data_IF_691070487226
#
_entry.id   IF_691070487226
#
_cell.length_a   1.000
_cell.length_b   1.000
_cell.length_c   1.000
_cell.angle_alpha   90.00
_cell.angle_beta   90.00
_cell.angle_gamma   90.00
#
_symmetry.space_group_name_H-M   'P 1'
#
loop_
_entity.id
_entity.type
_entity.pdbx_description
1 polymer ?
#
# COMPACT_ATOMS: atom_id res chain seq x y z
N UNK A 1 18.58 -13.44 1.97
CA UNK A 1 18.44 -12.69 3.58
C UNK A 1 20.36 -12.38 4.15
N UNK A 2 20.47 -11.90 4.22
CA UNK A 2 21.75 -11.12 4.55
C UNK A 2 21.66 -11.32 6.02
N UNK A 3 23.04 -11.34 7.07
CA UNK A 3 22.33 -10.98 8.41
C UNK A 3 22.44 -9.48 8.44
N UNK A 4 22.71 -8.65 7.86
CA UNK A 4 22.04 -7.35 8.37
C UNK A 4 20.47 -7.09 7.74
N UNK A 5 20.20 -7.88 6.67
CA UNK A 5 19.12 -7.93 6.21
C UNK A 5 17.96 -8.31 7.13
N UNK A 6 18.43 -9.36 8.34
CA UNK A 6 17.52 -10.17 9.43
C UNK A 6 17.55 -9.11 10.47
N UNK A 7 18.54 -8.28 10.64
CA UNK A 7 18.74 -7.29 11.57
C UNK A 7 17.44 -6.09 11.57
N UNK A 8 17.71 -5.69 10.36
CA UNK A 8 16.64 -4.70 9.86
C UNK A 8 15.15 -5.09 9.50
N UNK A 9 14.71 -6.14 9.61
CA UNK A 9 13.35 -6.39 9.75
C UNK A 9 13.18 -7.18 11.25
N UNK A 10 13.87 -7.47 12.11
CA UNK A 10 13.60 -7.65 13.44
C UNK A 10 13.42 -5.72 14.43
N UNK A 11 14.44 -5.07 13.92
CA UNK A 11 13.57 -3.39 14.41
C UNK A 11 12.89 -3.12 13.77
N UNK A 12 12.12 -3.35 12.21
CA UNK A 12 10.77 -3.45 11.45
C UNK A 12 9.69 -3.62 12.54
N UNK A 13 9.68 -5.38 13.03
CA UNK A 13 8.98 -5.61 13.52
C UNK A 13 8.89 -5.31 14.86
N UNK A 14 9.59 -5.00 15.73
CA UNK A 14 9.68 -4.51 17.27
C UNK A 14 9.39 -2.73 17.31
N UNK A 15 9.39 -2.06 16.26
CA UNK A 15 8.56 -0.84 15.83
C UNK A 15 7.47 -1.05 15.94
N UNK A 16 6.98 -2.00 14.94
CA UNK A 16 5.41 -2.04 14.95
C UNK A 16 4.95 -2.34 16.15
N UNK A 17 5.29 -3.81 16.84
CA UNK A 17 4.82 -4.49 17.88
C UNK A 17 4.69 -2.98 18.94
N UNK A 18 5.73 -1.94 19.13
CA UNK A 18 5.24 -0.57 19.86
C UNK A 18 4.75 -0.17 19.48
N UNK A 19 4.04 0.51 18.35
CA UNK A 19 3.52 0.99 17.83
C UNK A 19 1.96 0.33 17.92
N UNK A 20 1.60 -0.67 18.00
CA UNK A 20 0.53 -1.59 18.25
C UNK A 20 0.19 -1.62 19.50
N UNK A 21 0.84 -1.58 20.75
CA UNK A 21 0.67 -1.61 22.01
C UNK A 21 0.36 0.08 22.23
N UNK A 22 0.95 1.02 21.75
CA UNK A 22 1.11 2.35 22.26
C UNK A 22 -0.90 2.47 21.73
N UNK A 23 -0.94 2.12 20.63
CA UNK A 23 -2.18 2.11 19.99
C UNK A 23 -3.55 1.42 20.67
N UNK A 24 -3.57 0.37 21.71
CA UNK A 24 -4.15 -0.18 22.14
C UNK A 24 -4.32 0.65 23.56
N UNK A 25 -2.93 0.55 23.79
CA UNK A 25 -3.18 1.43 25.44
C UNK A 25 -4.63 2.72 25.02
N UNK A 26 -3.41 3.84 23.84
CA UNK A 26 -4.88 4.20 24.09
C UNK A 26 -5.97 4.76 23.81
N UNK A 27 -6.97 3.70 22.61
CA UNK A 27 -7.94 3.09 22.72
C UNK A 27 -8.62 2.65 24.17
N UNK A 28 -7.70 1.82 24.78
CA UNK A 28 -8.07 1.97 26.32
C UNK A 28 -8.43 3.00 26.96
N UNK A 29 -7.41 3.98 27.12
CA UNK A 29 -7.75 5.32 27.67
C UNK A 29 -9.05 6.11 27.22
N UNK A 30 -9.46 6.13 26.08
CA UNK A 30 -10.69 6.75 24.94
C UNK A 30 -11.49 5.83 25.40
N UNK A 31 -11.69 4.54 25.82
CA UNK A 31 -12.85 4.09 26.13
C UNK A 31 -13.41 4.19 27.55
N UNK A 32 -12.33 5.05 28.02
CA UNK A 32 -12.43 5.65 29.77
C UNK A 32 -12.56 4.59 30.77
N UNK A 33 -12.41 3.27 30.63
CA UNK A 33 -12.31 1.91 30.85
C UNK A 33 -11.03 1.96 32.07
N UNK A 34 -11.41 1.68 33.76
CA UNK A 34 -10.36 1.50 35.16
C UNK A 34 -9.96 0.11 34.54
N UNK A 35 -9.20 -0.54 34.08
CA UNK A 35 -9.15 -1.95 34.24
C UNK A 35 -7.91 -2.59 35.23
N UNK A 36 -8.29 -3.77 35.88
CA UNK A 36 -7.17 -4.22 36.57
C UNK A 36 -5.94 -4.92 35.05
N UNK A 37 -4.90 -5.83 35.81
CA UNK A 37 -3.49 -5.81 34.82
C UNK A 37 -4.73 -6.58 33.97
N UNK A 38 -5.18 -8.13 34.49
CA UNK A 38 -5.33 -8.98 33.39
C UNK A 38 -6.91 -8.97 32.39
N UNK A 39 -7.75 -7.76 32.97
CA UNK A 39 -8.56 -6.69 32.16
C UNK A 39 -7.97 -6.30 31.12
N UNK A 40 -6.69 -5.75 31.47
CA UNK A 40 -6.15 -4.74 30.65
C UNK A 40 -5.35 -5.77 28.99
N UNK A 41 -4.96 -7.02 29.31
CA UNK A 41 -4.13 -7.80 28.67
C UNK A 41 -5.37 -8.14 27.69
N UNK A 42 -6.40 -8.80 28.38
CA UNK A 42 -7.56 -9.49 27.33
C UNK A 42 -8.23 -8.15 26.86
N UNK A 43 -8.44 -6.78 27.01
CA UNK A 43 -8.65 -5.97 25.77
C UNK A 43 -7.61 -5.40 24.97
N UNK A 44 -6.41 -5.55 25.03
CA UNK A 44 -5.41 -5.54 24.07
C UNK A 44 -5.21 -6.37 23.21
N UNK A 45 -5.40 -7.89 23.77
CA UNK A 45 -5.53 -8.72 22.83
C UNK A 45 -7.10 -8.94 21.95
N UNK A 46 -7.83 -8.29 22.29
CA UNK A 46 -9.60 -8.49 21.73
C UNK A 46 -9.49 -6.89 20.45
N UNK A 47 -8.46 -5.82 21.04
CA UNK A 47 -8.44 -4.85 20.34
C UNK A 47 -7.57 -5.18 19.05
N UNK A 48 -6.45 -5.69 19.43
CA UNK A 48 -5.61 -5.83 18.27
C UNK A 48 -6.00 -7.26 16.93
N UNK A 49 -6.81 -8.12 17.65
CA UNK A 49 -7.85 -8.92 16.70
C UNK A 49 -8.64 -8.03 16.12
N UNK A 50 -9.48 -7.39 16.43
CA UNK A 50 -10.37 -6.49 15.48
C UNK A 50 -9.76 -5.97 14.84
N UNK A 51 -9.07 -5.08 15.00
CA UNK A 51 -8.24 -4.17 14.46
C UNK A 51 -7.48 -5.20 13.14
N UNK A 52 -7.14 -6.22 13.20
CA UNK A 52 -6.45 -6.76 12.13
C UNK A 52 -7.44 -7.58 11.08
N UNK A 53 -8.79 -7.82 11.68
CA UNK A 53 -10.15 -7.87 10.64
C UNK A 53 -10.33 -7.10 10.05
N UNK A 54 -10.53 -5.86 10.53
CA UNK A 54 -10.82 -4.41 10.20
C UNK A 54 -10.17 -4.26 9.03
N UNK A 55 -8.71 -4.05 9.21
CA UNK A 55 -7.57 -4.15 8.25
C UNK A 55 -7.93 -5.03 6.88
N UNK A 56 -7.75 -6.15 7.19
CA UNK A 56 -8.00 -7.31 6.17
C UNK A 56 -9.54 -6.49 4.96
N UNK A 57 -10.44 -6.27 5.95
CA UNK A 57 -11.77 -6.14 5.10
C UNK A 57 -11.61 -4.85 4.55
N UNK A 58 -10.73 -3.82 4.95
CA UNK A 58 -10.19 -2.63 3.87
C UNK A 58 -9.65 -2.85 3.01
N UNK A 59 -8.14 -3.86 2.95
CA UNK A 59 -7.57 -4.35 2.27
C UNK A 59 -8.20 -4.98 0.67
N UNK A 60 -9.36 -5.96 1.20
CA UNK A 60 -10.24 -6.25 -0.02
C UNK A 60 -10.88 -5.34 -0.30
N UNK A 61 -11.50 -4.45 0.35
CA UNK A 61 -12.76 -3.33 -0.25
C UNK A 61 -11.55 -2.28 -0.89
N UNK A 62 -10.64 -1.84 -0.47
CA UNK A 62 -9.71 -1.05 -1.49
C UNK A 62 -9.15 -1.97 -2.64
N UNK A 63 -8.47 -3.04 -2.78
CA UNK A 63 -8.42 -3.66 -3.85
C UNK A 63 -9.27 -4.19 -4.77
N UNK A 64 -10.17 -4.25 -4.54
CA UNK A 64 -11.30 -4.77 -5.53
C UNK A 64 -12.25 -3.29 -5.94
N UNK A 65 -12.24 -1.93 -5.19
CA UNK A 65 -12.57 -0.69 -6.06
C UNK A 65 -11.23 -0.36 -6.99
N UNK A 66 -9.91 -0.76 -6.62
CA UNK A 66 -8.66 -0.65 -7.76
C UNK A 66 -8.92 -1.75 -8.83
N UNK A 67 -9.45 -3.18 -8.45
CA UNK A 67 -9.26 -4.06 -9.71
C UNK A 67 -10.56 -3.23 -10.82
N UNK A 68 -11.35 -2.38 -10.25
CA UNK A 68 -12.75 -1.55 -10.90
C UNK A 68 -12.10 -1.00 -11.66
N UNK A 69 -11.05 -0.02 -11.13
CA UNK A 69 -10.63 1.21 -12.03
C UNK A 69 -9.97 1.02 -12.71
N UNK A 70 -9.04 0.02 -12.58
CA UNK A 70 -7.66 -0.02 -13.68
C UNK A 70 -8.06 -0.34 -14.92
N UNK A 71 -8.79 -0.66 -15.41
CA UNK A 71 -9.59 -1.16 -17.15
C UNK A 71 -10.18 0.25 -17.30
N UNK A 72 -10.46 1.52 -16.79
CA UNK A 72 -11.10 2.49 -17.12
C UNK A 72 -9.17 3.61 -17.13
N UNK A 73 -8.54 3.32 -16.32
CA UNK A 73 -6.97 3.65 -16.31
C UNK A 73 -6.37 3.41 -17.74
N UNK A 74 -6.25 2.32 -18.08
CA UNK A 74 -5.63 1.43 -19.25
C UNK A 74 -6.41 2.29 -20.74
N UNK A 75 -7.40 2.41 -20.57
CA UNK A 75 -8.40 3.00 -21.60
C UNK A 75 -8.10 4.41 -21.80
N UNK A 76 -7.76 5.21 -21.15
CA UNK A 76 -7.14 7.14 -20.96
C UNK A 76 -6.02 6.77 -21.16
N UNK A 77 -5.01 5.78 -21.08
CA UNK A 77 -3.60 5.20 -21.21
C UNK A 77 -3.58 5.23 -22.60
N UNK A 78 -4.40 4.25 -22.81
CA UNK A 78 -4.66 3.91 -24.23
C UNK A 78 -4.54 4.97 -25.42
N UNK A 79 -5.96 5.80 -25.45
CA UNK A 79 -6.01 6.83 -25.85
C UNK A 79 -4.97 8.21 -26.00
N UNK A 80 -4.61 8.17 -24.54
CA UNK A 80 -3.61 8.93 -24.89
C UNK A 80 -2.10 9.05 -25.55
N UNK A 81 -1.93 7.67 -25.69
CA UNK A 81 -0.60 7.09 -26.26
C UNK A 81 -0.56 6.60 -27.69
N UNK A 82 -2.28 6.64 -28.11
CA UNK A 82 -2.38 5.93 -29.10
C UNK A 82 -2.74 6.91 -30.42
N UNK A 83 -3.14 8.21 -30.37
CA UNK A 83 -3.72 9.34 -31.00
C UNK A 83 -2.22 9.66 -31.26
N UNK A 84 -1.94 9.75 -32.45
CA UNK A 84 -0.97 10.11 -33.39
C UNK A 84 -0.61 11.90 -33.01
N UNK A 85 0.06 12.25 -32.64
CA UNK A 85 0.62 13.41 -32.03
C UNK A 85 0.56 14.12 -33.41
N UNK A 86 -0.40 15.37 -33.88
CA UNK A 86 -0.66 15.97 -34.94
C UNK A 86 0.78 16.77 -35.57
N UNK A 87 1.79 15.88 -35.46
CA UNK A 87 3.17 16.31 -35.76
C UNK A 87 3.66 16.03 -36.31
N UNK A 88 3.72 15.09 -37.14
CA UNK A 88 4.73 14.32 -38.19
C UNK A 88 3.65 13.38 -39.22
N UNK A 89 3.27 14.89 -39.97
CA UNK A 89 3.01 14.86 -41.24
C UNK A 89 3.68 15.34 -42.12
N UNK A 90 4.42 14.40 -42.56
CA UNK A 90 5.10 15.27 -44.26
C UNK A 90 6.82 15.91 -43.76
N UNK A 91 7.61 14.83 -43.72
CA UNK A 91 9.01 15.63 -44.48
C UNK A 91 9.91 13.99 -45.44
N UNK A 92 9.82 13.85 -46.18
CA UNK A 92 10.27 12.64 -47.24
C UNK A 92 11.61 12.39 -47.06
N UNK A 93 11.81 10.93 -46.91
CA UNK A 93 12.99 10.38 -46.84
C UNK A 93 14.52 11.13 -48.03
N UNK A 94 15.30 11.30 -46.95
CA UNK A 94 16.82 11.55 -47.82
C UNK A 94 17.58 10.00 -47.45
N UNK A 95 17.64 9.67 -48.42
CA UNK A 95 18.67 8.22 -48.23
C UNK A 95 19.89 9.16 -48.53
N UNK A 96 20.95 8.60 -47.27
CA UNK A 96 22.55 8.45 -47.47
C UNK A 96 23.20 7.45 -47.24
N UNK A 97 23.44 6.56 -48.56
CA UNK A 97 24.31 5.74 -48.27
C UNK A 97 25.46 6.09 -47.63
N UNK A 98 26.64 5.42 -47.06
CA UNK A 98 27.68 5.67 -47.14
C UNK A 98 28.46 4.93 -47.84
N UNK A 99 29.48 5.28 -49.21
CA UNK A 99 30.10 4.55 -50.41
C UNK A 99 31.87 4.59 -49.47
N UNK A 100 32.00 3.72 -48.72
CA UNK A 100 33.36 2.65 -48.85
C UNK A 100 34.73 3.88 -48.20
#
# INVERSE_FOLDING_TARGET
>A
MGPQERNLMREREQAHREQLQREAEKALREAGLRLDQEKRDLFEERYLQERRRIERDLRQEVETKRQQQLPVLQERLKKEFQEPSPAVRSAPAVSVTPTH
#
